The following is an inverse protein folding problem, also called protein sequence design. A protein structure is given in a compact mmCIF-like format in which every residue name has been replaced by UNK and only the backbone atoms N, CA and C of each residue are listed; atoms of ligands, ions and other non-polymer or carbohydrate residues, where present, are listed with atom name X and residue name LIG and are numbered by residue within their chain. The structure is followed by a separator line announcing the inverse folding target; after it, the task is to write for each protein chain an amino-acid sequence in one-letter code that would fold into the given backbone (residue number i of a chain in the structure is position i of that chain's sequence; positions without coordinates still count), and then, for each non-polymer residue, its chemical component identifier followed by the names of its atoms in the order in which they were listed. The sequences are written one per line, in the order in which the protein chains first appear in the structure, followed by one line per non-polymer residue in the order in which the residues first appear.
data_IF_806342607240
#
_entry.id   IF_806342607240
#
_cell.length_a   1.000
_cell.length_b   1.000
_cell.length_c   1.000
_cell.angle_alpha   90.00
_cell.angle_beta   90.00
_cell.angle_gamma   90.00
#
_symmetry.space_group_name_H-M   'P 1'
#
loop_
_entity.id
_entity.type
_entity.pdbx_description
1 polymer ?
#
# COMPACT_ATOMS: atom_id res chain seq x y z
N UNK A 1 -10.78 -25.99 43.35
CA UNK A 1 -10.24 -26.13 42.01
C UNK A 1 -11.07 -26.54 40.96
N UNK A 2 -11.62 -25.84 40.18
CA UNK A 2 -12.00 -25.93 39.23
C UNK A 2 -10.93 -25.87 38.18
N UNK A 3 -10.26 -26.38 37.25
CA UNK A 3 -9.62 -25.93 35.73
C UNK A 3 -10.19 -25.60 35.25
N UNK A 4 -10.20 -23.86 34.77
CA UNK A 4 -10.38 -23.22 33.42
C UNK A 4 -9.70 -24.33 32.56
N UNK A 5 -10.70 -24.48 31.50
CA UNK A 5 -9.97 -24.53 29.96
C UNK A 5 -9.40 -23.75 29.25
N UNK A 6 -8.57 -24.24 28.82
CA UNK A 6 -7.61 -22.70 28.07
C UNK A 6 -7.93 -23.41 26.51
N UNK A 7 -9.20 -22.02 26.20
CA UNK A 7 -9.51 -22.33 24.81
C UNK A 7 -8.19 -22.29 23.82
N UNK A 8 -7.97 -22.89 23.09
CA UNK A 8 -6.53 -22.74 21.95
C UNK A 8 -7.22 -20.98 21.81
N UNK A 9 -5.96 -20.41 21.73
CA UNK A 9 -6.27 -18.56 20.41
C UNK A 9 -5.65 -19.43 19.53
N UNK A 10 -6.77 -20.03 18.30
CA UNK A 10 -6.16 -19.79 16.94
C UNK A 10 -6.02 -18.02 16.60
N UNK A 11 -4.61 -17.56 17.21
CA UNK A 11 -4.12 -16.29 16.85
C UNK A 11 -4.50 -16.28 15.30
N UNK A 12 -4.49 -14.91 14.98
CA UNK A 12 -4.36 -14.55 13.98
C UNK A 12 -2.37 -14.59 12.91
N UNK A 13 -2.81 -15.17 11.94
CA UNK A 13 -1.46 -15.59 11.38
C UNK A 13 -1.47 -15.11 10.03
N UNK A 14 -0.26 -14.00 9.65
CA UNK A 14 0.03 -13.59 8.56
C UNK A 14 1.57 -13.74 8.16
N UNK A 15 1.65 -13.79 6.78
CA UNK A 15 3.34 -13.92 6.81
C UNK A 15 3.67 -12.54 5.80
N UNK A 16 4.92 -11.74 5.94
CA UNK A 16 5.10 -10.96 4.95
C UNK A 16 5.08 -11.54 3.30
N UNK A 17 5.60 -10.49 2.34
CA UNK A 17 5.92 -10.88 0.69
C UNK A 17 7.13 -11.99 0.97
N UNK A 18 7.26 -12.71 0.26
CA UNK A 18 8.45 -13.52 -0.18
C UNK A 18 9.55 -12.82 -0.24
N UNK A 19 11.22 -12.74 0.34
CA UNK A 19 11.99 -11.92 0.26
C UNK A 19 12.65 -12.55 -0.72
N UNK A 20 13.14 -11.32 -1.84
CA UNK A 20 13.58 -11.30 -3.12
C UNK A 20 12.88 -11.94 -4.10
N UNK A 21 10.91 -11.47 -3.94
CA UNK A 21 10.26 -12.34 -4.80
C UNK A 21 9.89 -11.14 -6.12
N UNK A 22 9.93 -11.55 -7.10
CA UNK A 22 9.55 -10.89 -8.28
C UNK A 22 7.98 -10.52 -8.66
N UNK A 23 7.57 -8.78 -8.14
CA UNK A 23 6.62 -7.99 -7.96
C UNK A 23 6.30 -8.04 -9.30
N UNK A 24 4.74 -7.87 -9.42
CA UNK A 24 4.12 -7.29 -10.56
C UNK A 24 2.88 -6.48 -10.15
N UNK A 25 2.45 -5.15 -10.33
CA UNK A 25 1.99 -3.95 -9.59
C UNK A 25 0.91 -4.18 -11.03
N UNK A 26 -0.21 -4.67 -10.86
CA UNK A 26 -1.46 -4.50 -11.50
C UNK A 26 -2.84 -3.76 -11.25
N UNK A 27 -2.72 -2.57 -10.62
CA UNK A 27 -3.46 -1.62 -10.75
C UNK A 27 -4.35 -0.78 -11.93
N UNK A 28 -3.85 -0.45 -12.80
CA UNK A 28 -4.59 -0.06 -14.21
C UNK A 28 -5.29 -1.77 -15.01
N UNK A 29 -5.51 -2.81 -14.60
CA UNK A 29 -6.42 -3.97 -14.91
C UNK A 29 -5.39 -5.67 -14.41
N UNK A 30 -6.24 -6.27 -13.81
CA UNK A 30 -5.46 -7.22 -13.66
C UNK A 30 -4.99 -8.20 -14.55
N UNK A 31 -4.31 -8.84 -14.63
CA UNK A 31 -3.75 -10.33 -15.86
C UNK A 31 -2.78 -11.19 -15.31
N UNK A 32 -2.59 -12.67 -16.20
CA UNK A 32 -2.12 -13.17 -15.88
C UNK A 32 -0.70 -13.11 -15.32
N UNK A 33 -0.08 -13.38 -14.22
CA UNK A 33 1.27 -12.75 -13.85
C UNK A 33 2.10 -13.73 -14.90
N UNK A 34 3.40 -12.94 -15.22
CA UNK A 34 4.53 -13.21 -15.96
C UNK A 34 5.04 -14.54 -15.31
N UNK A 35 5.84 -15.96 -16.23
CA UNK A 35 6.48 -16.70 -15.59
C UNK A 35 7.60 -16.25 -14.61
N UNK A 36 7.96 -16.51 -13.50
CA UNK A 36 8.69 -16.28 -12.33
C UNK A 36 8.02 -15.02 -11.34
N UNK A 37 7.20 -14.64 -11.75
CA UNK A 37 6.12 -13.29 -11.34
C UNK A 37 6.13 -14.24 -9.67
N UNK A 38 6.43 -13.71 -8.47
CA UNK A 38 5.87 -14.74 -7.09
C UNK A 38 4.93 -13.66 -6.62
N UNK A 39 4.82 -12.21 -6.42
CA UNK A 39 4.02 -11.20 -5.68
C UNK A 39 3.66 -10.10 -6.78
N UNK A 40 1.99 -10.19 -6.31
CA UNK A 40 1.33 -9.68 -7.42
C UNK A 40 0.82 -8.55 -6.75
N UNK A 41 0.73 -7.28 -6.94
CA UNK A 41 -0.30 -6.44 -6.10
C UNK A 41 -1.64 -5.65 -6.93
N UNK A 42 -2.78 -5.64 -6.88
CA UNK A 42 -4.03 -5.40 -7.35
C UNK A 42 -4.61 -4.45 -6.33
N UNK A 43 -5.95 -4.07 -6.81
CA UNK A 43 -6.72 -3.15 -6.32
C UNK A 43 -7.74 -4.23 -6.01
N UNK A 44 -8.26 -4.16 -4.67
CA UNK A 44 -9.51 -4.39 -3.90
C UNK A 44 -10.56 -5.07 -4.75
N UNK A 45 -10.77 -4.29 -5.55
CA UNK A 45 -11.70 -4.49 -6.56
C UNK A 45 -11.41 -5.66 -7.26
N UNK A 46 -10.65 -5.92 -7.94
CA UNK A 46 -9.71 -7.38 -8.71
C UNK A 46 -9.86 -8.57 -7.81
N UNK A 47 -9.96 -9.38 -8.59
CA UNK A 47 -9.82 -11.32 -8.02
C UNK A 47 -8.14 -10.93 -7.73
N UNK A 48 -7.43 -11.63 -6.34
CA UNK A 48 -6.09 -11.97 -6.29
C UNK A 48 -5.27 -13.16 -7.60
N UNK A 49 -4.36 -12.50 -7.47
CA UNK A 49 -3.35 -13.98 -8.31
C UNK A 49 -3.12 -14.95 -7.68
N UNK A 50 -3.60 -16.24 -8.58
CA UNK A 50 -3.59 -17.39 -8.11
C UNK A 50 -2.42 -17.81 -7.76
N UNK A 51 -2.05 -18.43 -6.71
CA UNK A 51 -0.62 -19.21 -6.64
C UNK A 51 0.87 -18.32 -6.91
N UNK A 52 0.26 -17.18 -6.31
CA UNK A 52 1.51 -16.44 -5.93
C UNK A 52 0.90 -15.12 -4.56
N UNK A 53 1.77 -14.70 -4.57
CA UNK A 53 1.92 -13.99 -2.85
C UNK A 53 1.16 -12.43 -3.54
N UNK A 54 -0.20 -12.60 -3.35
CA UNK A 54 -1.45 -10.84 -3.51
C UNK A 54 -1.34 -10.09 -2.48
N UNK A 55 -0.85 -9.40 -2.63
CA UNK A 55 -1.56 -8.17 -1.93
C UNK A 55 -2.87 -7.05 -2.86
N UNK A 56 -3.39 -6.96 -1.82
CA UNK A 56 -4.71 -5.70 -1.94
C UNK A 56 -4.34 -4.49 -1.64
N UNK A 57 -4.52 -3.55 -2.58
CA UNK A 57 -4.32 -2.34 -2.74
C UNK A 57 -5.76 -1.64 -2.10
N UNK A 58 -5.75 -0.91 -1.65
CA UNK A 58 -6.31 0.43 -0.78
C UNK A 58 -6.49 1.52 -0.55
N UNK A 59 -6.63 2.40 -1.35
CA UNK A 59 -6.79 3.45 -0.82
C UNK A 59 -7.28 3.83 0.56
N UNK A 60 -6.67 4.65 1.13
CA UNK A 60 -7.13 4.36 2.60
C UNK A 60 -7.05 6.08 3.71
N UNK A 61 -6.27 6.61 2.31
CA UNK A 61 -6.15 8.25 2.96
C UNK A 61 -7.12 8.95 1.96
N UNK A 62 -7.44 8.59 0.95
CA UNK A 62 -7.73 9.89 -0.33
C UNK A 62 -9.36 8.86 -0.71
N UNK A 63 -9.87 9.49 -1.56
CA UNK A 63 -10.74 8.73 -2.17
C UNK A 63 -10.53 8.04 -3.50
N UNK A 64 -10.63 7.24 -3.83
CA UNK A 64 -10.30 6.45 -4.95
C UNK A 64 -11.60 6.98 -6.06
N UNK A 65 -10.53 7.03 -7.67
CA UNK A 65 -11.71 7.49 -8.77
C UNK A 65 -12.57 6.84 -8.82
N UNK A 66 -13.86 7.79 -9.15
CA UNK A 66 -15.09 7.64 -9.11
C UNK A 66 -16.13 6.89 -8.12
N UNK A 67 -15.19 6.93 -6.82
CA UNK A 67 -15.61 6.96 -5.40
C UNK A 67 -15.89 8.28 -4.37
N UNK A 68 -15.47 9.03 -5.05
CA UNK A 68 -15.96 10.50 -4.15
C UNK A 68 -17.40 10.19 -3.73
N UNK A 69 -18.08 10.30 -3.96
CA UNK A 69 -19.56 10.29 -4.07
C UNK A 69 -20.35 9.08 -2.83
N UNK A 70 -19.47 8.13 -2.44
CA UNK A 70 -19.52 6.73 -1.70
C UNK A 70 -19.15 7.55 -0.12
N UNK A 71 -19.02 8.66 -0.06
CA UNK A 71 -17.94 9.32 1.45
C UNK A 71 -19.00 10.32 2.11
N UNK A 72 -18.82 10.50 2.69
CA UNK A 72 -19.49 11.68 3.44
C UNK A 72 -18.74 12.52 3.29
N UNK A 73 -19.40 14.13 3.12
CA UNK A 73 -18.97 15.26 3.28
C UNK A 73 -17.86 15.82 4.08
N UNK A 74 -18.64 14.82 5.28
CA UNK A 74 -17.75 15.57 6.55
C UNK A 74 -16.66 14.63 6.78
N UNK A 75 -16.35 13.97 6.21
CA UNK A 75 -15.27 13.30 6.11
C UNK A 75 -14.21 12.92 4.90
N UNK A 76 -14.45 14.43 4.20
CA UNK A 76 -13.46 14.94 2.89
C UNK A 76 -12.83 15.84 3.82
N UNK A 77 -11.38 16.37 3.64
CA UNK A 77 -11.04 17.63 4.15
C UNK A 77 -11.68 18.52 3.91
N UNK A 78 -11.98 19.77 3.83
CA UNK A 78 -12.84 21.22 3.43
C UNK A 78 -11.84 22.10 3.19
N UNK A 79 -12.08 23.25 2.32
CA UNK A 79 -11.25 24.26 2.31
C UNK A 79 -12.46 25.33 1.77
N UNK A 80 -12.66 26.35 2.28
CA UNK A 80 -13.43 27.47 2.42
C UNK A 80 -14.90 27.03 1.34
N UNK A 81 -15.06 25.89 1.99
CA UNK A 81 -16.49 25.26 1.81
C UNK A 81 -16.38 24.12 0.43
N UNK A 82 -15.24 23.52 -0.03
CA UNK A 82 -15.06 22.59 -1.16
C UNK A 82 -13.93 21.63 -0.56
N UNK A 83 -14.72 20.54 -1.19
CA UNK A 83 -13.30 19.37 -0.63
C UNK A 83 -11.80 19.89 -1.77
N UNK A 84 -11.34 19.20 -0.90
CA UNK A 84 -9.65 19.18 -1.01
C UNK A 84 -8.99 18.51 -2.01
N UNK A 85 -8.53 18.53 -3.27
CA UNK A 85 -8.47 17.14 -4.45
C UNK A 85 -6.75 17.02 -4.14
N UNK A 86 -6.11 16.18 -4.30
CA UNK A 86 -4.78 16.24 -4.94
C UNK A 86 -4.34 16.34 -6.12
N UNK A 87 -3.22 17.54 -5.79
CA UNK A 87 -3.13 17.86 -7.02
C UNK A 87 -2.51 17.29 -8.38
N UNK A 88 -2.00 16.18 -7.49
CA UNK A 88 -1.58 14.98 -8.92
C UNK A 88 -2.15 14.27 -9.36
N UNK A 89 -3.46 14.11 -8.10
CA UNK A 89 -4.71 13.26 -8.66
C UNK A 89 -6.05 14.08 -8.47
N UNK A 90 -6.26 14.88 -9.71
CA UNK A 90 -7.53 15.75 -9.33
C UNK A 90 -8.85 15.46 -8.86
N UNK A 91 -9.02 13.85 -9.08
CA UNK A 91 -10.50 13.33 -9.13
C UNK A 91 -10.38 12.63 -7.40
N UNK A 92 -9.06 12.72 -6.82
CA UNK A 92 -8.89 12.20 -5.90
C UNK A 92 -9.22 13.30 -4.21
N UNK A 93 -9.98 13.09 -3.66
CA UNK A 93 -10.06 14.13 -2.12
C UNK A 93 -9.71 13.20 -1.07
N UNK A 94 -8.80 14.43 -0.50
CA UNK A 94 -8.22 13.70 0.82
C UNK A 94 -9.27 13.67 1.78
N UNK A 95 -9.20 12.44 3.03
CA UNK A 95 -9.56 12.05 3.74
C UNK A 95 -9.61 13.13 5.28
N UNK A 96 -10.59 13.41 5.70
CA UNK A 96 -9.84 14.51 6.98
C UNK A 96 -10.22 13.84 8.36
N UNK A 97 -8.64 13.05 7.95
CA UNK A 97 -8.05 12.35 9.56
C UNK A 97 -7.82 13.68 11.22
N UNK A 98 -7.80 14.71 11.04
CA UNK A 98 -8.15 15.62 11.45
C UNK A 98 -8.63 15.43 13.02
N UNK A 99 -9.37 14.67 13.24
CA UNK A 99 -10.51 14.66 14.56
C UNK A 99 -10.18 12.53 15.16
N UNK A 100 -10.52 12.52 15.96
CA UNK A 100 -10.47 10.97 16.68
C UNK A 100 -12.13 10.90 15.90
N UNK A 101 -12.82 11.54 15.75
CA UNK A 101 -14.39 10.90 15.31
C UNK A 101 -14.28 10.77 13.99
N UNK A 102 -13.56 11.63 13.03
CA UNK A 102 -13.30 11.04 11.86
C UNK A 102 -12.67 10.19 11.28
N UNK A 103 -11.63 9.62 11.81
CA UNK A 103 -10.71 8.61 11.41
C UNK A 103 -11.60 7.48 12.52
N UNK A 104 -12.16 7.30 13.27
CA UNK A 104 -13.30 6.07 13.50
C UNK A 104 -14.10 5.84 12.40
N UNK A 105 -14.93 7.21 11.88
CA UNK A 105 -15.87 6.97 10.85
C UNK A 105 -15.17 6.64 9.73
N UNK A 106 -13.99 7.16 9.01
CA UNK A 106 -13.21 6.66 7.99
C UNK A 106 -12.79 4.91 8.07
N UNK A 107 -11.97 4.81 9.00
CA UNK A 107 -11.92 3.07 9.47
C UNK A 107 -13.44 2.69 9.03
N UNK A 108 -14.56 2.68 9.97
CA UNK A 108 -15.59 2.26 9.50
C UNK A 108 -16.14 1.87 8.20
N UNK A 109 -15.63 2.78 6.91
CA UNK A 109 -15.77 2.18 5.61
C UNK A 109 -14.82 1.43 5.59
N UNK A 110 -13.32 2.06 5.76
CA UNK A 110 -12.01 1.04 5.02
C UNK A 110 -12.16 -0.51 5.62
N UNK A 111 -12.26 -0.78 7.10
CA UNK A 111 -12.30 -1.83 7.22
C UNK A 111 -12.95 -2.78 6.68
N UNK A 112 -14.40 -3.00 6.24
CA UNK A 112 -14.89 -3.53 5.65
C UNK A 112 -14.67 -4.40 4.26
N UNK A 113 -13.61 -3.08 3.42
CA UNK A 113 -12.63 -3.30 2.31
C UNK A 113 -11.41 -4.36 2.56
N UNK A 114 -10.80 -4.28 3.86
CA UNK A 114 -9.68 -5.13 4.11
C UNK A 114 -10.69 -6.63 4.61
N UNK A 115 -11.87 -6.38 5.54
CA UNK A 115 -12.34 -7.79 5.35
C UNK A 115 -12.63 -8.55 3.94
N UNK A 116 -13.28 -7.75 3.39
CA UNK A 116 -13.39 -8.13 1.50
C UNK A 116 -12.25 -8.67 0.77
N UNK A 117 -10.96 -8.18 0.96
CA UNK A 117 -9.64 -8.54 0.83
C UNK A 117 -9.14 -9.99 1.15
N UNK A 118 -9.38 -10.56 2.25
CA UNK A 118 -9.47 -11.27 3.24
C UNK A 118 -10.27 -12.58 2.49
N UNK A 119 -11.36 -12.47 2.51
CA UNK A 119 -12.47 -13.18 1.87
C UNK A 119 -12.03 -13.63 0.21
N UNK A 120 -11.59 -12.64 -0.17
CA UNK A 120 -11.31 -12.93 -1.29
C UNK A 120 -10.08 -13.91 -1.91
N UNK A 121 -9.07 -14.08 -0.68
CA UNK A 121 -7.70 -14.71 -0.35
C UNK A 121 -6.78 -14.22 -0.74
N UNK A 122 -6.60 -12.53 -0.51
CA UNK A 122 -5.17 -12.00 -0.42
C UNK A 122 -4.49 -12.35 0.72
N UNK A 123 -3.32 -12.13 0.62
CA UNK A 123 -1.89 -12.47 1.17
C UNK A 123 -1.90 -11.21 2.24
N UNK A 124 -2.22 -10.18 1.83
CA UNK A 124 -1.79 -8.63 2.66
C UNK A 124 -2.27 -7.77 1.86
N UNK A 125 -2.67 -6.39 2.80
CA UNK A 125 -3.52 -5.57 2.43
C UNK A 125 -2.46 -4.63 2.28
N UNK A 126 -2.20 -3.19 1.14
CA UNK A 126 -1.22 -1.72 1.43
C UNK A 126 -2.19 -0.61 1.69
N UNK A 127 -2.35 0.40 2.31
CA UNK A 127 -2.79 1.36 1.97
C UNK A 127 -2.03 3.10 1.63
N UNK A 128 -2.87 2.84 0.82
CA UNK A 128 -2.30 4.42 -0.66
C UNK A 128 -2.63 5.56 0.29
N UNK A 129 -2.00 6.61 -0.45
CA UNK A 129 -2.28 8.10 0.57
C UNK A 129 -1.50 8.50 2.20
N UNK A 130 -1.01 7.18 2.23
CA UNK A 130 -0.55 7.65 3.86
C UNK A 130 0.06 9.00 4.07
N UNK A 131 0.76 9.73 2.90
CA UNK A 131 1.32 10.65 3.37
C UNK A 131 0.22 11.90 2.95
N UNK A 132 -0.61 11.88 3.15
CA UNK A 132 -1.51 13.11 2.88
C UNK A 132 -0.99 14.40 3.35
N UNK A 133 -0.87 14.50 4.90
CA UNK A 133 -0.27 15.10 5.50
C UNK A 133 0.39 16.14 4.95
N UNK A 134 1.38 16.09 4.18
CA UNK A 134 2.65 16.68 3.19
C UNK A 134 1.76 17.74 2.48
N UNK A 135 0.22 17.47 1.40
CA UNK A 135 -0.58 16.96 0.52
C UNK A 135 -1.73 18.38 1.00
N UNK A 136 -1.66 18.52 2.40
CA UNK A 136 -2.63 19.07 3.42
C UNK A 136 -2.64 20.83 3.47
N UNK A 137 -1.71 21.07 2.84
CA UNK A 137 -1.43 22.54 3.47
C UNK A 137 -1.12 22.97 5.03
N UNK A 138 -0.80 21.98 5.53
CA UNK A 138 -0.77 21.93 7.59
C UNK A 138 -2.08 21.54 7.94
N UNK A 139 -3.37 21.53 7.06
CA UNK A 139 -4.27 20.99 7.85
C UNK A 139 -4.73 19.59 8.53
N UNK A 140 -4.21 18.21 8.25
CA UNK A 140 -3.44 17.06 8.37
C UNK A 140 -2.44 17.15 9.01
N UNK A 141 -2.03 16.43 10.10
CA UNK A 141 -0.51 16.04 10.73
C UNK A 141 -0.07 14.67 10.50
N UNK A 142 1.28 14.18 10.79
CA UNK A 142 1.58 12.66 10.62
C UNK A 142 0.74 11.81 11.70
N UNK A 143 0.98 12.37 12.82
CA UNK A 143 -0.03 11.57 13.73
C UNK A 143 -1.43 11.39 13.93
N UNK A 144 -2.02 11.88 13.28
CA UNK A 144 -3.48 11.59 12.71
C UNK A 144 -3.52 10.92 12.03
N UNK A 145 -2.55 10.75 10.69
CA UNK A 145 -2.70 10.00 9.76
C UNK A 145 -1.90 8.31 10.53
N UNK A 146 -1.21 8.05 11.32
CA UNK A 146 -0.55 7.17 12.12
C UNK A 146 -1.38 6.70 12.74
N UNK A 147 -2.28 7.37 13.67
CA UNK A 147 -3.40 7.08 14.16
C UNK A 147 -4.49 6.17 13.72
N UNK A 148 -5.01 6.79 12.41
CA UNK A 148 -5.59 5.76 11.63
C UNK A 148 -5.36 4.56 10.82
N UNK A 149 -3.54 5.18 10.00
CA UNK A 149 -3.10 3.65 9.92
C UNK A 149 -2.53 2.33 10.71
N UNK A 150 -2.90 2.85 12.36
CA UNK A 150 -2.69 1.55 13.34
C UNK A 150 -3.67 1.14 13.61
N UNK A 151 -5.01 1.78 13.28
CA UNK A 151 -6.51 1.12 13.46
C UNK A 151 -6.95 0.25 12.05
N UNK A 152 -6.03 0.47 10.95
CA UNK A 152 -6.44 -0.02 9.71
C UNK A 152 -5.50 -1.28 10.15
N UNK A 153 -4.25 -1.22 10.20
CA UNK A 153 -3.19 -2.53 10.49
C UNK A 153 -3.74 -3.52 11.21
N UNK A 154 -4.22 -3.10 12.25
CA UNK A 154 -4.78 -3.83 13.98
C UNK A 154 -6.38 -4.73 13.14
N UNK A 155 -6.76 -4.18 12.12
CA UNK A 155 -8.09 -4.27 11.46
C UNK A 155 -7.45 -5.59 10.18
N UNK A 156 -6.48 -5.19 9.46
CA UNK A 156 -5.67 -6.65 8.49
C UNK A 156 -5.39 -7.26 9.13
N UNK A 157 -4.64 -7.45 10.37
CA UNK A 157 -3.86 -8.77 11.40
C UNK A 157 -4.87 -9.27 12.38
N UNK A 158 -6.37 -8.75 12.26
CA UNK A 158 -7.15 -9.61 12.83
C UNK A 158 -8.13 -10.22 11.81
N UNK A 159 -7.74 -9.88 10.51
CA UNK A 159 -8.43 -10.91 9.50
C UNK A 159 -7.25 -11.54 9.02
N UNK A 160 -6.00 -12.19 9.22
CA UNK A 160 -4.73 -12.71 8.89
C UNK A 160 -3.81 -12.06 7.66
N UNK A 161 -4.08 -10.85 7.17
CA UNK A 161 -3.63 -9.93 6.40
C UNK A 161 -2.49 -9.65 7.00
N UNK A 162 -1.66 -9.41 5.78
CA UNK A 162 0.36 -8.45 6.21
C UNK A 162 -0.39 -7.42 5.97
N UNK A 163 0.07 -6.31 6.76
CA UNK A 163 -0.27 -4.69 6.15
C UNK A 163 0.90 -3.86 5.80
N UNK A 164 0.85 -3.26 4.84
CA UNK A 164 2.41 -3.04 3.97
C UNK A 164 1.64 -1.25 4.23
N UNK A 165 2.86 -0.79 3.81
CA UNK A 165 3.04 0.91 4.37
C UNK A 165 3.37 1.69 2.77
N UNK A 166 2.57 1.93 2.31
CA UNK A 166 2.93 2.92 0.83
C UNK A 166 3.87 4.41 1.15
N UNK A 167 4.74 3.79 -0.10
CA UNK A 167 6.14 5.01 0.33
C UNK A 167 6.45 5.96 1.84
N UNK A 168 6.48 7.20 2.00
CA UNK A 168 6.73 8.15 3.32
C UNK A 168 7.86 7.38 3.82
N UNK A 169 9.15 7.32 2.73
CA UNK A 169 10.45 6.86 3.30
C UNK A 169 11.02 7.27 4.71
N UNK A 170 10.63 8.56 5.03
CA UNK A 170 10.88 9.59 6.33
C UNK A 170 10.26 8.63 7.58
N UNK A 171 9.12 8.37 7.63
CA UNK A 171 8.31 7.63 8.62
C UNK A 171 8.52 6.65 8.67
N UNK A 172 9.27 5.75 7.89
CA UNK A 172 9.01 4.09 7.40
C UNK A 172 9.34 3.51 9.22
N UNK A 173 10.07 4.63 10.16
CA UNK A 173 10.48 3.96 11.39
C UNK A 173 9.29 4.00 12.29
N UNK A 174 8.98 5.29 12.23
CA UNK A 174 8.09 5.30 13.17
C UNK A 174 6.27 4.99 12.68
N UNK A 175 5.81 4.48 11.65
CA UNK A 175 5.15 3.95 10.65
C UNK A 175 5.16 2.43 11.68
N UNK A 176 6.00 1.72 11.54
CA UNK A 176 6.60 0.59 11.51
C UNK A 176 6.31 -0.20 13.02
N UNK A 177 6.98 1.49 13.87
CA UNK A 177 6.99 1.07 15.19
C UNK A 177 5.45 1.35 16.03
N UNK A 178 4.72 2.25 15.58
CA UNK A 178 3.42 2.56 16.28
C UNK A 178 2.19 2.37 15.31
N UNK A 179 2.51 2.42 14.07
CA UNK A 179 0.98 1.62 13.53
C UNK A 179 0.87 0.02 13.08
N UNK A 180 2.81 -0.55 13.13
CA UNK A 180 2.57 -2.05 13.22
C UNK A 180 2.62 -2.67 11.72
N UNK A 181 2.75 -1.69 10.64
CA UNK A 181 3.30 -1.98 9.14
C UNK A 181 4.21 -3.37 9.47
N UNK A 182 3.92 -4.35 8.33
CA UNK A 182 4.83 -5.60 8.21
C UNK A 182 5.97 -5.27 7.19
N UNK A 183 6.08 -4.68 6.16
CA UNK A 183 6.21 -4.74 4.72
C UNK A 183 6.17 -3.08 4.52
N UNK A 184 6.94 -2.84 3.35
CA UNK A 184 6.54 -1.79 2.57
C UNK A 184 6.42 -1.80 0.75
N UNK A 185 5.59 -1.04 0.21
CA UNK A 185 5.93 -1.03 -1.24
C UNK A 185 6.10 0.32 -1.86
N UNK A 186 6.79 0.60 -2.18
CA UNK A 186 7.55 1.70 -2.18
C UNK A 186 7.43 2.29 -4.09
N UNK A 187 7.12 3.66 -3.81
CA UNK A 187 7.49 4.06 -5.54
C UNK A 187 8.92 4.50 -5.55
N UNK A 188 9.56 4.12 -6.75
CA UNK A 188 10.44 5.12 -7.38
C UNK A 188 11.91 5.29 -6.26
N UNK A 189 11.41 4.28 -4.88
CA UNK A 189 12.72 4.15 -3.65
C UNK A 189 14.29 4.48 -4.02
N UNK A 190 14.52 3.52 -5.54
CA UNK A 190 15.84 4.00 -5.98
C UNK A 190 16.54 4.69 -6.90
N UNK A 191 15.50 5.39 -7.69
CA UNK A 191 15.30 6.56 -8.15
C UNK A 191 15.41 7.51 -7.19
N UNK A 192 14.97 7.95 -6.10
CA UNK A 192 15.15 9.24 -5.55
C UNK A 192 16.32 8.68 -3.91
N UNK A 193 16.40 7.96 -4.25
CA UNK A 193 18.44 7.39 -3.16
C UNK A 193 17.33 6.86 -1.82
N UNK A 194 16.55 6.62 -1.39
CA UNK A 194 15.37 6.51 -0.26
C UNK A 194 15.12 5.10 -0.13
N UNK A 195 15.65 4.12 -0.63
CA UNK A 195 15.15 2.19 -0.28
C UNK A 195 16.13 1.91 1.10
N UNK A 196 17.04 2.55 1.15
CA UNK A 196 18.12 2.60 2.76
C UNK A 196 16.96 2.50 3.89
N UNK A 197 15.66 3.68 3.74
CA UNK A 197 15.22 4.13 5.14
C UNK A 197 14.02 3.00 5.29
N UNK A 198 13.65 2.23 3.74
CA UNK A 198 12.64 0.82 4.23
C UNK A 198 13.36 -0.12 4.68
N UNK A 199 14.99 -0.64 4.06
CA UNK A 199 15.35 -1.37 4.35
C UNK A 199 15.79 -1.88 5.64
N UNK A 200 15.93 -0.47 5.98
CA UNK A 200 16.70 -0.20 7.86
C UNK A 200 15.45 -1.06 8.39
N UNK A 201 14.15 -0.77 7.88
CA UNK A 201 13.32 -1.17 8.75
C UNK A 201 12.48 -2.83 8.76
N UNK A 202 11.97 -2.79 6.89
CA UNK A 202 11.85 -3.46 6.60
C UNK A 202 12.67 -5.29 6.54
N UNK A 203 13.90 -4.74 6.43
CA UNK A 203 14.77 -6.06 5.59
C UNK A 203 14.55 -6.08 4.48
N UNK A 204 14.46 -7.46 3.99
CA UNK A 204 14.09 -8.02 2.79
C UNK A 204 12.28 -7.90 2.22
N UNK A 205 11.85 -7.53 3.01
CA UNK A 205 10.19 -6.98 2.96
C UNK A 205 9.86 -5.78 2.61
N UNK A 206 10.66 -5.03 1.41
CA UNK A 206 10.72 -4.18 0.27
C UNK A 206 10.09 -4.55 -1.04
N UNK A 207 8.69 -3.98 -1.34
CA UNK A 207 8.39 -4.01 -2.59
C UNK A 207 8.99 -2.72 -3.56
N UNK A 208 9.53 -2.75 -4.31
CA UNK A 208 9.80 -1.70 -4.82
C UNK A 208 8.94 -1.75 -6.60
N UNK A 209 8.45 -0.69 -6.87
CA UNK A 209 8.02 -0.49 -8.10
C UNK A 209 8.85 1.17 -8.75
N UNK A 210 9.67 0.98 -9.88
CA UNK A 210 10.49 1.91 -10.09
C UNK A 210 9.41 2.26 -11.80
N UNK A 211 9.46 3.12 -12.21
CA UNK A 211 8.72 4.28 -13.83
C UNK A 211 9.77 4.09 -14.67
N UNK A 212 9.11 3.98 -15.60
CA UNK A 212 9.80 3.67 -16.89
C UNK A 212 10.12 5.55 -17.52
N UNK A 213 9.42 6.14 -17.11
CA UNK A 213 9.46 7.69 -17.28
C UNK A 213 10.15 8.65 -16.41
N UNK A 214 10.87 8.07 -15.10
CA UNK A 214 11.42 8.22 -13.95
C UNK A 214 12.59 7.47 -13.59
N UNK A 215 13.38 7.38 -14.45
CA UNK A 215 14.63 6.79 -14.33
C UNK A 215 16.08 7.62 -14.33
N UNK A 216 16.77 7.82 -13.40
CA UNK A 216 17.90 8.92 -13.45
C UNK A 216 19.63 7.93 -13.90
N UNK A 217 18.99 6.57 -14.24
CA UNK A 217 19.98 5.59 -14.86
C UNK A 217 19.27 4.65 -15.47
N UNK A 218 19.98 3.78 -15.98
CA UNK A 218 19.43 2.14 -16.79
C UNK A 218 19.19 1.54 -15.24
N UNK A 219 17.86 0.75 -15.55
CA UNK A 219 16.81 -0.21 -14.81
C UNK A 219 17.90 -1.14 -14.43
N UNK A 220 18.53 -1.76 -15.35
CA UNK A 220 19.42 -2.70 -15.15
C UNK A 220 21.03 -2.52 -14.37
N UNK A 221 21.30 -0.64 -14.37
CA UNK A 221 22.73 -0.13 -12.85
C UNK A 221 21.49 -0.39 -11.85
N UNK A 222 20.50 0.00 -11.69
CA UNK A 222 19.62 -0.02 -10.61
C UNK A 222 19.70 -1.47 -9.85
N UNK A 223 19.24 -2.22 -10.78
CA UNK A 223 18.91 -3.76 -10.46
C UNK A 223 20.34 -4.53 -9.80
N UNK A 224 21.26 -4.14 -10.54
CA UNK A 224 22.64 -4.20 -10.16
C UNK A 224 23.27 -3.50 -8.88
N UNK A 225 22.24 -2.36 -8.35
CA UNK A 225 22.94 -1.42 -6.79
C UNK A 225 22.65 -2.55 -5.63
N UNK A 226 23.94 -2.96 -4.91
CA UNK A 226 23.33 -3.55 -3.75
C UNK A 226 22.52 -2.68 -2.68
N UNK A 227 22.37 -1.14 -2.94
CA UNK A 227 20.90 -0.51 -1.92
C UNK A 227 19.51 -0.59 -2.80
N UNK A 228 19.37 -1.11 -4.09
CA UNK A 228 18.08 -1.66 -4.04
C UNK A 228 17.19 -2.23 -3.46
N UNK A 229 16.33 -2.42 -2.90
CA UNK A 229 15.32 -4.01 -2.91
C UNK A 229 15.73 -4.96 -3.82
N UNK A 230 15.93 -6.29 -3.69
CA UNK A 230 16.26 -7.49 -4.28
C UNK A 230 14.53 -8.02 -5.26
N UNK A 231 13.03 -6.94 -4.48
CA UNK A 231 12.07 -7.38 -5.05
C UNK A 231 11.75 -5.75 -5.37
N UNK A 232 12.38 -5.60 -6.45
CA UNK A 232 11.95 -4.47 -7.82
C UNK A 232 11.33 -4.45 -9.18
N UNK A 233 10.64 -3.90 -9.67
CA UNK A 233 9.85 -4.18 -10.76
C UNK A 233 9.92 -2.69 -11.53
N UNK A 234 10.41 -2.37 -12.99
CA UNK A 234 10.05 -1.47 -13.94
C UNK A 234 8.78 -1.54 -13.94
N UNK A 235 7.65 -0.68 -14.14
CA UNK A 235 6.45 -0.19 -14.71
C UNK A 235 6.00 0.87 -15.60
N UNK A 236 5.07 0.97 -16.35
CA UNK A 236 4.63 2.32 -17.02
C UNK A 236 3.82 2.94 -16.07
N UNK A 237 4.21 4.07 -15.39
CA UNK A 237 3.11 4.96 -14.84
C UNK A 237 1.79 4.70 -14.32
N UNK A 238 0.98 4.44 -16.11
CA UNK A 238 -0.53 3.80 -16.09
C UNK A 238 -0.78 2.67 -15.44
N UNK A 239 0.09 1.76 -15.09
CA UNK A 239 0.35 0.57 -14.65
C UNK A 239 -0.71 -0.19 -15.61
N UNK A 240 -0.23 -0.42 -16.84
CA UNK A 240 -1.51 -1.17 -18.06
C UNK A 240 -0.93 -2.32 -18.22
N UNK A 241 -1.75 -2.72 -18.75
CA UNK A 241 -2.35 -4.11 -18.91
C UNK A 241 -1.08 -4.81 -20.31
N UNK A 242 -0.70 -5.82 -20.61
CA UNK A 242 0.29 -6.02 -21.64
C UNK A 242 -0.54 -6.29 -22.95
N UNK A 243 -1.68 -5.96 -23.42
CA UNK A 243 -2.72 -5.42 -24.61
C UNK A 243 -2.12 -4.18 -24.84
N UNK A 244 -2.08 -3.21 -23.68
CA UNK A 244 -1.96 -1.96 -24.21
C UNK A 244 -1.05 -1.14 -24.85
N UNK A 245 -1.16 -0.36 -25.39
CA UNK A 245 0.19 0.65 -26.23
C UNK A 245 0.28 1.23 -24.92
N UNK A 246 2.07 1.12 -24.87
CA UNK A 246 2.91 1.85 -23.96
C UNK A 246 3.62 0.72 -22.12
N UNK A 247 2.55 -0.24 -22.94
CA UNK A 247 3.02 -1.37 -21.41
C UNK A 247 4.57 -1.32 -21.19
N UNK A 248 5.31 -1.19 -20.28
CA UNK A 248 6.16 -1.69 -19.55
C UNK A 248 5.99 -2.29 -18.82
N UNK A 249 6.99 -3.16 -18.64
CA UNK A 249 7.27 -4.68 -17.77
C UNK A 249 8.58 -5.05 -17.84
N UNK A 250 9.85 -4.87 -16.88
CA UNK A 250 11.01 -5.27 -16.61
C UNK A 250 11.27 -6.13 -15.33
N UNK A 251 12.13 -6.45 -14.87
CA UNK A 251 12.08 -7.15 -14.04
C UNK A 251 13.83 -7.70 -13.64
N UNK A 252 14.31 -7.38 -12.88
CA UNK A 252 15.84 -7.91 -12.04
C UNK A 252 16.48 -9.13 -12.46
N UNK A 253 15.70 -9.88 -12.56
CA UNK A 253 16.00 -11.12 -13.65
C UNK A 253 15.92 -11.33 -14.49
N UNK A 254 16.18 -10.39 -15.36
CA UNK A 254 16.62 -10.03 -17.15
C UNK A 254 17.46 -10.23 -17.75
#
# INVERSE_FOLDING_TARGET
MTPDTDAPDSGASWSTPPAGGIPDYQLGGAYDPASGVTIVGRDRSAEPAPGVYSVCYVNGFQTQPGEFDTWDADLLLQRDGDSVFDPDWPDEALLDTSTPDKRTAIAAQVIPWIEGCADAGFDAVEFDNLDTYTRSDGALALEDNLSLAAALVDAAHRVSLAAGQKNSAEDAAVLHEDAGFDFAVTEECAAYEECAAYTAVYGDAVLDIEYSDELPRSFGEMCADPSSPASMVLRDRDLLTPSAEGYVFETCAG
#
